data_IF_752368186920
#
_entry.id   IF_752368186920
#
_cell.length_a   1.000
_cell.length_b   1.000
_cell.length_c   1.000
_cell.angle_alpha   90.00
_cell.angle_beta   90.00
_cell.angle_gamma   90.00
#
_symmetry.space_group_name_H-M   'P 1'
#
loop_
_entity.id
_entity.type
_entity.pdbx_description
1 polymer ?
#
# COMPACT_ATOMS: atom_id res chain seq x y z
N UNK A 1 -10.09 2.56 0.54
CA UNK A 1 -8.46 2.07 0.82
C UNK A 1 -8.14 3.65 0.65
N UNK A 2 -6.51 3.39 0.77
CA UNK A 2 -5.31 4.92 0.92
C UNK A 2 -4.59 4.04 -0.76
N UNK A 3 -4.91 5.65 -1.57
CA UNK A 3 -4.36 5.53 -2.75
C UNK A 3 -2.77 4.91 -2.74
N UNK A 4 -2.22 4.10 -2.87
CA UNK A 4 -0.21 3.60 -2.80
C UNK A 4 0.54 4.35 -3.64
N UNK A 5 -0.14 5.52 -4.50
CA UNK A 5 0.60 6.62 -5.30
C UNK A 5 -0.02 7.84 -4.85
N UNK A 6 -0.94 8.61 -5.09
CA UNK A 6 -1.25 10.05 -4.38
C UNK A 6 -1.62 9.94 -2.58
N UNK A 7 -2.00 8.74 -1.97
CA UNK A 7 -2.11 8.67 -0.24
C UNK A 7 -3.21 9.28 0.01
N UNK A 8 -3.93 9.40 -0.89
CA UNK A 8 -5.81 10.10 -0.95
C UNK A 8 -6.92 8.38 -0.41
N UNK A 9 -7.53 9.02 0.44
CA UNK A 9 -8.61 8.25 0.61
C UNK A 9 -9.82 7.99 -0.58
N UNK A 10 -9.89 6.52 -0.60
CA UNK A 10 -10.78 6.17 -1.89
C UNK A 10 -11.44 5.59 -1.64
N UNK A 11 -13.02 5.33 -2.10
CA UNK A 11 -14.13 3.85 -1.68
C UNK A 11 -14.36 2.91 -2.05
N UNK A 12 -13.06 2.20 -2.88
CA UNK A 12 -12.90 1.43 -3.45
C UNK A 12 -11.98 0.21 -2.32
N UNK A 13 -13.18 -1.09 -2.22
CA UNK A 13 -12.47 -1.50 -0.85
C UNK A 13 -11.79 -2.88 -2.09
N UNK A 14 -12.54 -3.37 -2.94
CA UNK A 14 -11.71 -4.49 -3.43
C UNK A 14 -12.11 -4.08 -5.30
N UNK A 15 -10.56 -3.54 -5.43
CA UNK A 15 -10.34 -3.12 -6.49
C UNK A 15 -10.21 -4.07 -7.54
N UNK A 16 -10.45 -4.22 -9.07
CA UNK A 16 -10.42 -5.22 -9.99
C UNK A 16 -8.82 -4.70 -11.23
N UNK A 17 -8.38 -5.79 -11.77
CA UNK A 17 -7.15 -4.89 -12.63
C UNK A 17 -7.29 -3.47 -13.34
N UNK A 18 -8.63 -3.22 -13.85
CA UNK A 18 -8.92 -2.12 -14.48
C UNK A 18 -9.62 -1.08 -13.49
N UNK A 19 -9.35 -0.96 -12.66
CA UNK A 19 -9.89 0.04 -11.37
C UNK A 19 -8.67 1.14 -11.16
N UNK A 20 -8.71 2.54 -11.45
CA UNK A 20 -7.96 3.47 -11.11
C UNK A 20 -8.32 4.17 -9.94
N UNK A 21 -7.36 5.12 -9.48
CA UNK A 21 -7.77 5.78 -8.67
C UNK A 21 -8.95 7.24 -9.45
N UNK A 22 -9.49 7.72 -9.04
CA UNK A 22 -10.58 8.72 -9.55
C UNK A 22 -9.70 9.87 -9.13
N UNK A 23 -8.87 10.13 -8.50
CA UNK A 23 -7.77 11.76 -8.12
C UNK A 23 -6.87 11.53 -9.10
N UNK A 24 -6.06 10.19 -9.23
CA UNK A 24 -4.36 10.49 -10.06
C UNK A 24 -4.35 9.65 -11.07
N UNK A 25 -5.26 8.43 -11.34
CA UNK A 25 -5.64 7.74 -12.57
C UNK A 25 -4.95 6.21 -12.58
N UNK A 26 -3.84 5.98 -11.23
CA UNK A 26 -3.61 5.08 -10.63
C UNK A 26 -3.77 4.16 -10.48
N UNK A 27 -3.40 2.68 -11.88
CA UNK A 27 -3.88 1.43 -11.10
C UNK A 27 -4.15 1.01 -9.49
N UNK A 28 -5.19 0.31 -9.07
CA UNK A 28 -5.26 0.00 -8.18
C UNK A 28 -4.91 -1.34 -7.45
N UNK A 29 -5.31 -2.00 -8.06
CA UNK A 29 -4.90 -3.97 -8.32
C UNK A 29 -3.51 -3.90 -9.33
N UNK A 30 -2.14 -3.30 -8.02
CA UNK A 30 -1.14 -3.48 -8.26
C UNK A 30 -0.58 -4.08 -7.52
N UNK A 31 1.19 -4.21 -7.45
CA UNK A 31 2.01 -5.13 -6.62
C UNK A 31 2.04 -3.66 -5.35
N UNK A 32 2.55 -2.46 -5.29
CA UNK A 32 2.84 -1.89 -4.34
C UNK A 32 1.23 -1.17 -3.80
N UNK A 33 0.26 -1.44 -4.12
CA UNK A 33 -1.18 -1.51 -3.67
C UNK A 33 -1.22 -3.02 -3.05
N UNK A 34 -0.16 -3.89 -2.59
CA UNK A 34 -1.17 -4.95 -1.97
C UNK A 34 -0.26 -5.26 -0.41
N UNK A 35 -0.65 -5.51 -0.16
CA UNK A 35 -0.28 -5.97 1.34
C UNK A 35 0.87 -7.05 1.55
N UNK A 36 1.05 -8.47 0.54
CA UNK A 36 2.07 -8.69 0.16
C UNK A 36 4.02 -8.13 0.21
N UNK A 37 3.48 -7.07 -0.77
CA UNK A 37 4.57 -6.03 -1.74
C UNK A 37 5.82 -5.56 -0.69
N UNK A 38 6.94 -6.47 -0.50
CA UNK A 38 7.74 -5.50 0.38
C UNK A 38 9.64 -5.74 -0.67
N UNK A 39 9.67 -4.68 -0.84
CA UNK A 39 11.09 -3.94 -1.21
C UNK A 39 12.13 -5.09 -0.35
N UNK A 40 12.69 -5.85 -1.31
CA UNK A 40 14.09 -6.21 -1.29
C UNK A 40 14.05 -7.80 -0.63
N UNK A 41 12.33 -7.97 -0.71
CA UNK A 41 11.66 -9.33 -0.59
C UNK A 41 12.39 -10.46 -2.33
N UNK A 42 12.48 -11.60 -2.07
CA UNK A 42 12.05 -12.68 -3.70
C UNK A 42 10.97 -12.02 -4.17
N UNK A 43 11.31 -11.44 -5.66
CA UNK A 43 10.29 -11.12 -6.34
C UNK A 43 9.78 -9.68 -5.88
N UNK A 44 10.35 -8.62 -4.86
CA UNK A 44 9.58 -7.91 -3.99
C UNK A 44 8.07 -8.11 -3.58
N UNK A 45 8.02 -9.86 -3.42
CA UNK A 45 6.85 -9.90 -2.62
C UNK A 45 7.22 -10.98 -1.51
N UNK A 46 6.16 -11.36 -0.45
CA UNK A 46 6.49 -12.13 0.58
C UNK A 46 5.55 -13.23 0.56
N UNK A 47 4.57 -13.31 -0.61
CA UNK A 47 3.79 -14.64 -1.10
C UNK A 47 4.78 -15.24 -1.98
N UNK A 48 5.60 -15.70 -1.76
CA UNK A 48 6.51 -17.51 -2.26
C UNK A 48 5.36 -18.08 -3.67
N UNK A 49 4.34 -18.15 -3.10
CA UNK A 49 3.51 -18.75 -4.65
C UNK A 49 3.03 -17.93 -5.72
N UNK A 50 2.90 -16.89 -5.44
CA UNK A 50 2.32 -15.58 -6.17
C UNK A 50 3.79 -15.67 -7.64
N UNK A 51 2.85 -15.25 -8.73
CA UNK A 51 3.55 -15.13 -9.93
C UNK A 51 4.16 -13.99 -10.00
N UNK A 52 5.57 -14.03 -10.71
CA UNK A 52 6.44 -13.07 -11.02
C UNK A 52 6.07 -11.75 -11.44
N UNK A 53 5.66 -10.35 -11.06
CA UNK A 53 5.01 -9.50 -11.95
C UNK A 53 6.16 -8.42 -11.98
N UNK A 54 6.73 -8.38 -12.99
CA UNK A 54 7.66 -7.18 -13.68
C UNK A 54 7.25 -5.97 -13.63
N UNK A 55 6.13 -5.61 -13.70
CA UNK A 55 6.34 -4.32 -13.37
C UNK A 55 4.80 -3.79 -12.24
N UNK A 56 5.69 -3.12 -10.96
CA UNK A 56 4.84 -3.59 -9.78
C UNK A 56 3.93 -2.24 -9.64
N UNK A 57 4.27 -1.53 -10.46
CA UNK A 57 3.06 0.42 -10.72
C UNK A 57 1.71 -0.29 -11.74
N UNK A 58 1.74 -1.49 -12.71
CA UNK A 58 0.69 -1.39 -13.53
C UNK A 58 -0.34 -2.55 -13.28
N UNK A 59 -1.35 -2.02 -13.15
CA UNK A 59 -2.44 -3.15 -13.00
C UNK A 59 -2.35 -4.88 -13.53
N UNK A 60 -2.48 -5.70 -12.94
CA UNK A 60 -1.44 -7.10 -12.35
C UNK A 60 -2.65 -8.02 -12.67
N UNK A 61 -2.63 -9.62 -12.64
CA UNK A 61 -3.86 -10.19 -12.33
C UNK A 61 -3.47 -11.11 -10.89
N UNK A 62 -2.60 -10.96 -10.54
CA UNK A 62 -1.72 -11.75 -8.92
C UNK A 62 -3.10 -12.22 -8.42
N UNK A 63 -3.66 -13.20 -8.16
CA UNK A 63 -4.51 -13.98 -7.41
C UNK A 63 -4.55 -14.02 -5.74
N UNK A 64 -3.00 -13.38 -5.30
CA UNK A 64 -2.69 -13.28 -4.14
C UNK A 64 -2.98 -12.00 -4.20
N UNK A 65 -3.02 -11.25 -4.47
CA UNK A 65 -3.43 -9.73 -4.64
C UNK A 65 -4.67 -9.22 -3.04
N UNK A 66 -3.98 -8.40 -2.24
CA UNK A 66 -4.63 -8.31 -0.85
C UNK A 66 -4.47 -6.61 -0.51
N UNK A 67 -5.63 -5.85 -0.81
CA UNK A 67 -5.40 -3.97 -0.42
C UNK A 67 -4.61 -4.14 0.70
N UNK A 68 -3.50 -3.19 0.42
CA UNK A 68 -2.61 -2.92 2.01
C UNK A 68 -3.63 -2.23 2.17
N UNK A 69 -4.04 -2.88 4.08
CA UNK A 69 -4.80 -1.91 5.00
C UNK A 69 -3.83 -0.84 5.53
N UNK A 70 -3.27 0.08 4.87
CA UNK A 70 -2.71 1.10 5.60
C UNK A 70 -3.71 1.32 6.68
N UNK A 71 -3.03 0.99 7.73
CA UNK A 71 -4.22 1.63 9.09
C UNK A 71 -4.08 2.67 8.84
N UNK A 72 -5.14 3.68 9.50
CA UNK A 72 -5.07 5.06 9.09
C UNK A 72 -4.29 5.28 10.57
N UNK A 73 -2.97 5.43 10.40
CA UNK A 73 -2.01 6.35 11.17
C UNK A 73 -2.94 7.51 11.29
N UNK A 74 -3.90 7.82 11.95
CA UNK A 74 -4.26 9.02 12.42
C UNK A 74 -3.24 9.19 12.58
N UNK A 75 -3.09 10.90 12.19
CA UNK A 75 -1.83 11.15 12.45
C UNK A 75 -1.72 11.62 13.32
N UNK A 76 -1.33 11.08 14.45
CA UNK A 76 -0.68 10.96 15.64
C UNK A 76 1.22 11.27 15.98
N UNK A 77 1.04 11.85 14.36
CA UNK A 77 2.68 12.10 14.25
C UNK A 77 3.51 13.37 15.96
N UNK A 78 2.55 14.06 16.63
CA UNK A 78 2.55 14.79 17.18
C UNK A 78 2.43 13.67 18.63
N UNK A 79 1.64 13.14 18.76
CA UNK A 79 1.40 12.12 19.86
C UNK A 79 2.65 11.55 20.05
N UNK A 80 3.18 11.14 18.64
CA UNK A 80 4.44 10.20 18.64
C UNK A 80 5.60 10.90 19.04
N UNK A 81 5.59 12.24 18.37
CA UNK A 81 7.06 13.14 18.83
C UNK A 81 6.61 13.53 19.80
N UNK A 82 5.30 13.82 20.92
CA UNK A 82 5.63 14.31 21.93
C UNK A 82 6.09 13.61 23.17
N UNK A 83 5.46 12.13 22.67
CA UNK A 83 5.59 10.77 23.45
C UNK A 83 7.19 10.32 23.86
N UNK A 84 7.47 10.88 22.19
CA UNK A 84 9.79 10.41 22.05
C UNK A 84 10.18 11.59 23.22
N UNK A 85 9.74 12.80 23.23
CA UNK A 85 9.89 14.09 23.75
C UNK A 85 10.09 14.08 25.04
N UNK A 86 9.00 13.33 25.80
CA UNK A 86 9.01 12.94 27.36
C UNK A 86 9.52 11.83 27.53
N UNK A 87 10.20 10.97 27.05
CA UNK A 87 11.20 9.93 26.91
C UNK A 87 12.32 10.13 27.26
N UNK A 88 13.18 10.94 25.84
CA UNK A 88 14.40 11.02 25.99
C UNK A 88 14.39 13.00 25.89
N UNK A 89 13.89 13.55 25.88
CA UNK A 89 14.26 14.78 25.81
C UNK A 89 14.61 15.82 27.45
N UNK A 90 16.17 15.61 27.01
CA UNK A 90 16.62 16.54 27.85
C UNK A 90 17.52 17.99 27.23
#
# INVERSE_FOLDING_TARGET
>A
MICWKCKKEISIEKPVRSDECPLCHADLHVCKACDFYENGAHNNCRESSAEFVNDKERGNFCDYFRVKKDCVAISNAEKARNAFNALFGD
#
